data_IF_701293216660
#
_entry.id   IF_701293216660
#
_cell.length_a   1.000
_cell.length_b   1.000
_cell.length_c   1.000
_cell.angle_alpha   90.00
_cell.angle_beta   90.00
_cell.angle_gamma   90.00
#
_symmetry.space_group_name_H-M   'P 1'
#
loop_
_entity.id
_entity.type
_entity.pdbx_description
1 polymer ?
#
# COMPACT_ATOMS: atom_id res chain seq x y z
N UNK A 1 -25.34 3.19 4.90
CA UNK A 1 -24.66 4.52 4.45
C UNK A 1 -23.72 4.57 5.29
N UNK A 2 -22.52 3.82 5.52
CA UNK A 2 -21.45 3.82 6.61
C UNK A 2 -20.86 5.25 6.36
N UNK A 3 -20.78 6.22 6.91
CA UNK A 3 -20.16 7.41 6.84
C UNK A 3 -18.47 7.01 7.59
N UNK A 4 -17.75 6.18 7.25
CA UNK A 4 -16.22 5.53 7.81
C UNK A 4 -15.14 7.38 8.01
N UNK A 5 -15.41 7.73 9.15
CA UNK A 5 -14.96 9.03 9.40
C UNK A 5 -13.54 8.78 9.51
N UNK A 6 -12.55 9.72 8.37
CA UNK A 6 -11.12 10.03 8.04
C UNK A 6 -10.42 9.51 9.13
N UNK A 7 -10.66 10.06 10.61
CA UNK A 7 -10.10 9.65 11.39
C UNK A 7 -10.12 7.78 11.71
N UNK A 8 -11.14 7.25 12.02
CA UNK A 8 -11.32 5.44 11.98
C UNK A 8 -10.30 4.91 11.16
N UNK A 9 -10.38 5.69 9.95
CA UNK A 9 -9.35 4.90 8.75
C UNK A 9 -8.14 4.87 9.03
N UNK A 10 -7.58 6.24 9.36
CA UNK A 10 -6.63 6.40 9.81
C UNK A 10 -5.69 5.69 11.15
N UNK A 11 -6.77 5.09 12.05
CA UNK A 11 -6.61 4.34 13.29
C UNK A 11 -6.40 2.79 12.83
N UNK A 12 -6.99 2.44 12.00
CA UNK A 12 -7.20 1.43 11.59
C UNK A 12 -6.23 0.89 10.34
N UNK A 13 -5.78 1.86 9.88
CA UNK A 13 -4.54 2.11 8.79
C UNK A 13 -2.84 1.91 9.57
N UNK A 14 -2.71 2.38 11.00
CA UNK A 14 -2.30 2.45 11.59
C UNK A 14 -1.85 0.92 12.20
N UNK A 15 -2.91 0.54 12.67
CA UNK A 15 -3.05 -1.05 13.32
C UNK A 15 -2.73 -2.06 11.95
N UNK A 16 -3.07 -1.86 11.06
CA UNK A 16 -2.62 -2.17 9.36
C UNK A 16 -1.61 -2.31 9.76
N UNK A 17 -0.53 -1.25 9.41
CA UNK A 17 0.66 -0.92 9.16
C UNK A 17 1.41 -1.94 10.23
N UNK A 18 0.87 -1.94 11.62
CA UNK A 18 1.89 -2.92 12.18
C UNK A 18 1.57 -4.48 12.13
N UNK A 19 0.59 -4.65 11.91
CA UNK A 19 -0.33 -6.08 11.38
C UNK A 19 0.65 -6.46 10.17
N UNK A 20 0.77 -6.06 9.34
CA UNK A 20 1.54 -6.27 7.80
C UNK A 20 3.13 -6.67 8.61
N UNK A 21 3.50 -6.09 9.21
CA UNK A 21 5.03 -6.32 9.60
C UNK A 21 5.19 -7.55 10.63
N UNK A 22 3.82 -8.07 11.49
CA UNK A 22 3.47 -9.32 12.26
C UNK A 22 4.11 -10.03 11.96
N UNK A 23 5.05 -10.63 13.05
CA UNK A 23 5.71 -12.12 12.97
C UNK A 23 5.20 -13.15 12.25
N UNK A 24 3.27 -13.11 13.08
CA UNK A 24 2.20 -13.94 13.29
C UNK A 24 2.18 -14.25 11.58
N UNK A 25 1.38 -15.07 11.02
CA UNK A 25 1.20 -15.07 9.41
C UNK A 25 -0.71 -14.85 9.13
N UNK A 26 -1.06 -15.30 10.48
CA UNK A 26 -2.80 -15.21 10.38
C UNK A 26 -2.86 -13.38 10.60
N UNK A 27 -1.73 -12.87 11.30
CA UNK A 27 -1.95 -11.34 11.32
C UNK A 27 -2.11 -10.42 10.46
N UNK A 28 -0.69 -10.85 9.71
CA UNK A 28 -0.65 -10.00 8.30
C UNK A 28 -1.91 -10.61 7.23
N UNK A 29 -2.37 -11.89 7.14
CA UNK A 29 -3.23 -12.36 5.99
C UNK A 29 -4.57 -10.92 6.51
N UNK A 30 -4.95 -11.18 8.01
CA UNK A 30 -6.06 -10.21 8.12
C UNK A 30 -5.82 -8.75 8.09
N UNK A 31 -4.69 -8.36 8.21
CA UNK A 31 -4.26 -6.87 7.53
C UNK A 31 -4.34 -6.76 6.49
N UNK A 32 -4.11 -7.69 5.48
CA UNK A 32 -4.22 -7.81 3.93
C UNK A 32 -5.28 -7.74 3.31
N UNK A 33 -6.04 -8.72 4.11
CA UNK A 33 -7.44 -8.83 3.87
C UNK A 33 -8.28 -7.54 3.99
N UNK A 34 -8.07 -6.33 5.22
CA UNK A 34 -8.84 -5.23 5.29
C UNK A 34 -8.29 -4.04 4.52
N UNK A 35 -6.88 -4.46 3.58
CA UNK A 35 -6.24 -3.27 2.71
C UNK A 35 -7.22 -4.02 1.78
N UNK A 36 -7.12 -4.78 0.97
CA UNK A 36 -7.96 -5.27 -0.09
C UNK A 36 -9.25 -4.43 0.23
N UNK A 37 -10.17 -5.08 1.05
CA UNK A 37 -11.46 -4.22 1.71
C UNK A 37 -11.54 -2.64 0.87
N UNK A 38 -10.56 -2.16 2.18
CA UNK A 38 -10.47 -0.58 1.68
C UNK A 38 -10.23 -0.26 0.61
N UNK A 39 -9.79 -1.06 -0.25
CA UNK A 39 -9.12 -0.87 -2.19
C UNK A 39 -10.35 -0.91 -2.56
N UNK A 40 -11.51 -1.18 -2.60
CA UNK A 40 -12.81 -1.59 -3.55
C UNK A 40 -13.55 0.09 -2.70
N UNK A 41 -13.40 0.90 -2.16
CA UNK A 41 -13.65 1.97 -1.97
C UNK A 41 -12.70 3.31 -2.63
N UNK A 42 -13.27 3.89 -3.95
CA UNK A 42 -12.81 4.75 -4.47
C UNK A 42 -12.50 6.30 -3.66
N UNK A 43 -13.19 6.08 -2.60
CA UNK A 43 -13.25 7.25 -1.67
C UNK A 43 -11.89 7.46 -0.63
N UNK A 44 -11.25 6.11 -0.65
CA UNK A 44 -10.40 6.19 0.20
C UNK A 44 -9.01 5.70 -0.44
N UNK A 45 -8.99 5.91 -2.14
CA UNK A 45 -7.43 6.01 -2.98
C UNK A 45 -6.57 6.33 -2.56
N UNK A 46 -7.02 7.85 -2.02
CA UNK A 46 -5.62 8.90 -1.59
C UNK A 46 -5.00 8.50 -0.12
N UNK A 47 -5.89 7.74 0.82
CA UNK A 47 -5.40 7.28 1.58
C UNK A 47 -4.75 6.24 1.62
N UNK A 48 -5.50 5.42 0.88
CA UNK A 48 -4.00 3.90 0.70
C UNK A 48 -2.94 4.45 -0.69
N UNK A 49 -2.91 5.30 -1.18
CA UNK A 49 -1.29 6.13 -1.66
C UNK A 49 -0.38 6.87 -0.30
N UNK A 50 -1.13 7.58 0.64
CA UNK A 50 -0.35 7.72 1.56
C UNK A 50 0.38 6.84 2.68
N UNK A 51 -0.33 5.51 2.50
CA UNK A 51 -0.23 4.97 3.30
C UNK A 51 1.10 3.80 3.07
N UNK A 52 0.99 3.62 1.63
CA UNK A 52 1.90 2.63 0.41
C UNK A 52 3.15 4.02 0.67
N UNK A 53 2.88 5.08 0.94
CA UNK A 53 4.37 6.29 1.18
C UNK A 53 4.31 5.91 2.23
N UNK A 54 4.12 6.22 3.24
CA UNK A 54 4.91 6.02 4.82
C UNK A 54 5.57 4.29 4.83
N UNK A 55 4.43 3.55 4.42
CA UNK A 55 5.69 2.19 3.88
C UNK A 55 6.63 1.98 3.77
N UNK A 56 6.97 2.64 2.31
CA UNK A 56 7.97 2.93 0.96
C UNK A 56 9.29 3.92 2.75
N UNK A 57 8.81 5.45 2.92
CA UNK A 57 9.82 6.03 3.50
C UNK A 57 10.40 5.54 4.72
N UNK A 58 9.64 4.39 5.64
CA UNK A 58 10.23 3.98 7.29
C UNK A 58 10.73 2.79 6.54
N UNK A 59 12.14 2.85 5.84
CA UNK A 59 13.30 2.26 5.02
C UNK A 59 14.32 2.71 4.64
N UNK A 60 14.22 4.12 5.46
CA UNK A 60 16.14 5.11 5.17
C UNK A 60 16.65 5.05 5.94
N UNK A 61 17.36 3.76 6.41
CA UNK A 61 18.59 3.99 7.46
C UNK A 61 20.17 4.24 6.69
N UNK A 62 21.24 4.25 7.24
CA UNK A 62 22.56 4.50 6.48
C UNK A 62 23.00 3.24 6.36
N UNK A 63 23.33 3.61 4.76
CA UNK A 63 23.32 2.48 4.05
C UNK A 63 24.77 1.62 4.81
N UNK A 64 24.22 0.25 4.59
CA UNK A 64 25.35 -0.73 4.32
C UNK A 64 25.32 -1.66 2.95
N UNK A 65 26.23 -2.46 2.19
CA UNK A 65 25.79 -3.02 1.10
C UNK A 65 24.67 -4.30 1.33
N UNK A 66 24.20 -4.77 2.35
CA UNK A 66 22.95 -5.28 2.96
C UNK A 66 21.92 -4.80 2.71
N UNK A 67 21.92 -3.69 2.55
CA UNK A 67 20.28 -3.13 2.83
C UNK A 67 19.90 -2.65 1.23
N UNK A 68 21.02 -2.33 0.54
CA UNK A 68 20.25 -2.23 -1.52
C UNK A 68 19.54 -3.41 -1.70
N UNK A 69 19.87 -4.71 -1.27
CA UNK A 69 19.10 -6.08 -1.12
C UNK A 69 17.55 -5.75 -0.80
N UNK A 70 17.69 -5.38 0.38
CA UNK A 70 16.17 -5.08 1.34
C UNK A 70 15.66 -4.03 0.61
N UNK A 71 16.21 -2.67 -0.16
CA UNK A 71 15.44 -1.92 -0.38
C UNK A 71 14.37 -2.29 -1.80
N UNK A 72 15.39 -2.64 -2.81
CA UNK A 72 15.29 -3.82 -3.70
C UNK A 72 14.02 -4.90 -3.43
N UNK A 73 13.76 -5.67 -2.81
CA UNK A 73 12.99 -6.05 -2.51
C UNK A 73 11.37 -5.55 -1.75
N UNK A 74 11.42 -4.59 -0.92
CA UNK A 74 10.63 -3.76 -0.78
C UNK A 74 9.85 -2.99 -1.98
N UNK A 75 10.63 -2.49 -2.55
CA UNK A 75 10.42 -1.93 -3.88
C UNK A 75 9.30 -3.10 -5.06
N UNK A 76 10.12 -4.10 -5.14
CA UNK A 76 9.44 -4.90 -5.84
C UNK A 76 7.60 -5.63 -5.15
N UNK A 77 7.85 -6.04 -3.81
CA UNK A 77 6.70 -6.47 -2.79
C UNK A 77 5.97 -4.75 -3.45
N UNK A 78 5.73 -3.69 -2.80
CA UNK A 78 5.42 -2.59 -3.34
C UNK A 78 4.48 -2.29 -4.68
N UNK A 79 6.01 -2.44 -5.47
CA UNK A 79 5.13 -2.80 -6.88
C UNK A 79 4.02 -3.87 -7.70
N UNK A 80 4.45 -5.02 -6.67
CA UNK A 80 3.19 -6.21 -6.71
C UNK A 80 1.82 -5.82 -6.25
N UNK A 81 2.03 -4.97 -5.10
CA UNK A 81 0.72 -4.43 -4.70
C UNK A 81 0.10 -3.58 -5.68
N UNK A 82 0.73 -2.54 -5.57
CA UNK A 82 0.26 -1.19 -6.37
C UNK A 82 -0.34 -2.16 -8.29
N UNK A 83 0.15 -3.10 -8.38
CA UNK A 83 -0.17 -3.61 -9.97
C UNK A 83 -1.57 -4.72 -9.28
N UNK A 84 -1.67 -5.06 -8.41
CA UNK A 84 -2.81 -5.74 -7.64
C UNK A 84 -4.36 -4.85 -7.32
N UNK A 85 -3.73 -3.50 -6.60
CA UNK A 85 -4.78 -2.43 -6.85
C UNK A 85 -5.18 -2.13 -8.31
N UNK A 86 -4.53 -1.63 -9.23
CA UNK A 86 -4.67 -1.41 -10.52
C UNK A 86 -5.37 -2.28 -11.09
N UNK A 87 -5.25 -3.87 -11.27
CA UNK A 87 -6.12 -4.32 -11.66
C UNK A 87 -7.82 -4.27 -10.95
N UNK A 88 -7.73 -4.35 -9.59
CA UNK A 88 -8.81 -4.47 -8.77
C UNK A 88 -9.54 -2.67 -9.31
N UNK A 89 -9.04 -1.80 -9.56
CA UNK A 89 -9.97 -0.73 -9.71
C UNK A 89 -10.02 -0.55 -11.14
N UNK A 90 -9.49 -1.13 -12.11
CA UNK A 90 -10.03 -1.22 -13.56
C UNK A 90 -11.25 -2.42 -13.66
N UNK A 91 -11.21 -3.79 -12.87
CA UNK A 91 -12.12 -4.50 -12.54
C UNK A 91 -13.65 -3.68 -12.41
N UNK A 92 -13.36 -2.77 -11.53
CA UNK A 92 -14.92 -2.05 -10.96
C UNK A 92 -14.99 -0.79 -11.37
N UNK A 93 -14.60 -0.50 -13.36
CA UNK A 93 -14.07 0.60 -13.50
C UNK A 93 -14.13 1.69 -13.08
N UNK A 94 -13.12 1.82 -11.98
CA UNK A 94 -12.52 2.76 -11.89
C UNK A 94 -11.31 3.16 -12.52
N UNK A 95 -11.22 3.89 -13.67
CA UNK A 95 -10.01 4.39 -14.48
C UNK A 95 -9.62 5.09 -13.91
N UNK A 96 -10.32 6.37 -13.34
CA UNK A 96 -9.22 7.77 -12.87
C UNK A 96 -8.40 7.00 -11.87
N UNK A 97 -8.93 6.09 -11.06
CA UNK A 97 -8.39 5.71 -9.53
C UNK A 97 -6.69 5.04 -10.17
N UNK A 98 -7.21 3.81 -11.07
CA UNK A 98 -6.42 3.09 -11.64
C UNK A 98 -4.78 3.53 -12.64
N UNK A 99 -5.66 4.73 -12.97
CA UNK A 99 -4.19 5.66 -13.16
C UNK A 99 -3.49 6.40 -12.79
N UNK A 100 -3.77 7.03 -11.46
CA UNK A 100 -3.61 7.23 -10.44
C UNK A 100 -2.64 6.49 -9.59
N UNK A 101 -2.93 5.01 -9.57
CA UNK A 101 -2.01 4.05 -9.33
C UNK A 101 -0.61 3.68 -10.31
N UNK A 102 -1.32 3.87 -11.42
CA UNK A 102 0.14 3.48 -12.47
C UNK A 102 1.05 4.83 -12.31
N UNK A 103 0.65 6.00 -12.27
CA UNK A 103 1.40 7.13 -12.00
C UNK A 103 2.17 7.07 -10.86
N UNK A 104 1.80 6.59 -9.70
CA UNK A 104 2.30 6.33 -8.89
C UNK A 104 3.35 5.37 -8.60
N UNK A 105 2.49 4.13 -9.42
CA UNK A 105 4.05 2.81 -9.55
C UNK A 105 5.26 3.70 -10.26
N UNK A 106 4.78 3.93 -11.70
CA UNK A 106 5.96 4.73 -12.63
C UNK A 106 6.91 5.28 -11.16
N UNK A 107 6.08 6.32 -10.45
CA UNK A 107 7.33 7.30 -9.88
C UNK A 107 8.44 6.16 -8.55
N UNK A 108 8.07 5.09 -8.05
CA UNK A 108 8.48 4.21 -7.66
C UNK A 108 9.72 3.84 -8.32
N UNK A 109 9.15 3.41 -9.63
CA UNK A 109 10.48 2.35 -10.60
C UNK A 109 11.44 3.11 -11.01
N UNK A 110 11.42 4.19 -10.94
CA UNK A 110 12.04 5.17 -11.44
C UNK A 110 13.17 5.64 -10.94
N UNK A 111 13.20 5.13 -9.44
CA UNK A 111 14.30 5.76 -8.48
C UNK A 111 15.55 4.86 -8.74
N UNK A 112 15.56 3.75 -10.01
CA UNK A 112 16.62 2.44 -9.98
C UNK A 112 17.79 3.33 -11.11
#
# INVERSE_FOLDING_TARGET
>A
MLFYDSTLLGFTLSKVHAAVRDNVPSVRSAACRTIGIISCFPQKSTILEDWLNRLYSSGEGIVDAQEKSVVDRKRVMIASTLQSLIEVYRENHQDAISLKFEELKKQYMKEL
#
